data_IF_831212409332
#
_entry.id   IF_831212409332
#
_cell.length_a   1.000
_cell.length_b   1.000
_cell.length_c   1.000
_cell.angle_alpha   90.00
_cell.angle_beta   90.00
_cell.angle_gamma   90.00
#
_symmetry.space_group_name_H-M   'P 1'
#
loop_
_entity.id
_entity.type
_entity.pdbx_description
1 polymer ?
#
# COMPACT_ATOMS: atom_id res chain seq x y z
N UNK A 1 -20.68 -65.53 8.40
CA UNK A 1 -19.69 -63.88 8.32
C UNK A 1 -19.13 -63.88 7.18
N UNK A 2 -19.33 -62.70 7.01
CA UNK A 2 -18.20 -61.69 6.43
C UNK A 2 -18.40 -60.40 6.77
N UNK A 3 -16.57 -60.43 6.31
CA UNK A 3 -15.62 -58.74 6.72
C UNK A 3 -16.26 -57.48 6.45
N UNK A 4 -16.74 -56.58 7.56
CA UNK A 4 -17.13 -55.11 7.48
C UNK A 4 -15.86 -54.48 7.54
N UNK A 5 -15.25 -53.59 6.08
CA UNK A 5 -14.34 -53.15 5.95
C UNK A 5 -14.61 -51.61 6.49
N UNK A 6 -14.10 -51.54 8.11
CA UNK A 6 -14.07 -50.10 8.56
C UNK A 6 -13.23 -49.09 7.49
N UNK A 7 -14.34 -48.22 7.34
CA UNK A 7 -13.18 -47.18 6.24
C UNK A 7 -12.79 -45.62 7.47
N UNK A 8 -11.91 -45.88 7.80
CA UNK A 8 -11.19 -44.68 9.27
C UNK A 8 -11.28 -43.35 8.27
N UNK A 9 -12.08 -42.28 8.52
CA UNK A 9 -12.72 -41.28 7.89
C UNK A 9 -11.20 -39.73 8.52
N UNK A 10 -10.29 -40.12 7.40
CA UNK A 10 -9.18 -39.09 7.72
C UNK A 10 -9.30 -38.11 7.06
N UNK A 11 -10.77 -37.44 7.30
CA UNK A 11 -10.69 -35.73 7.27
C UNK A 11 -10.51 -34.88 8.52
N UNK A 12 -10.58 -35.46 9.63
CA UNK A 12 -10.54 -34.94 11.11
C UNK A 12 -9.14 -33.92 10.70
N UNK A 13 -7.85 -34.99 10.96
CA UNK A 13 -6.83 -34.00 11.82
C UNK A 13 -6.25 -33.06 10.54
N UNK A 14 -6.57 -32.99 9.09
CA UNK A 14 -5.72 -31.88 8.67
C UNK A 14 -6.61 -30.32 8.64
N UNK A 15 -7.95 -30.53 9.59
CA UNK A 15 -8.33 -29.37 10.09
C UNK A 15 -7.74 -28.54 11.50
N UNK A 16 -7.51 -29.41 12.52
CA UNK A 16 -6.94 -29.16 13.56
C UNK A 16 -5.46 -28.75 12.95
N UNK A 17 -4.38 -29.19 12.13
CA UNK A 17 -3.33 -28.79 12.32
C UNK A 17 -3.36 -27.63 11.58
N UNK A 18 -4.00 -27.44 10.99
CA UNK A 18 -4.12 -25.84 9.98
C UNK A 18 -4.54 -24.45 11.11
N UNK A 19 -5.24 -24.82 11.96
CA UNK A 19 -6.01 -23.65 13.33
C UNK A 19 -4.92 -23.64 14.07
N UNK A 20 -3.33 -25.15 14.82
CA UNK A 20 -2.36 -24.62 15.18
C UNK A 20 -1.73 -23.63 14.65
N UNK A 21 -1.58 -24.31 13.28
CA UNK A 21 -0.42 -22.86 12.01
C UNK A 21 -0.88 -21.72 12.37
N UNK A 22 -1.91 -21.18 11.81
CA UNK A 22 -2.45 -19.75 12.03
C UNK A 22 -2.25 -19.19 13.72
N UNK A 23 -2.91 -20.03 14.26
CA UNK A 23 -2.89 -19.24 15.82
C UNK A 23 -0.94 -18.91 15.97
N UNK A 24 0.37 -19.66 15.76
CA UNK A 24 1.54 -19.65 15.56
C UNK A 24 1.97 -18.25 15.32
N UNK A 25 1.59 -18.38 13.76
CA UNK A 25 1.94 -17.28 12.91
C UNK A 25 1.47 -15.81 13.57
N UNK A 26 -0.05 -15.80 14.40
CA UNK A 26 -0.11 -14.58 14.74
C UNK A 26 0.19 -14.28 16.23
N UNK A 27 1.16 -15.07 16.50
CA UNK A 27 1.33 -15.11 18.36
C UNK A 27 3.03 -14.39 18.19
N UNK A 28 3.62 -14.97 17.08
CA UNK A 28 5.14 -14.26 16.34
C UNK A 28 5.03 -13.35 15.86
N UNK A 29 3.86 -12.75 15.78
CA UNK A 29 3.90 -11.32 14.73
C UNK A 29 3.60 -10.28 16.01
N UNK A 30 2.86 -10.42 16.75
CA UNK A 30 2.61 -9.91 17.92
C UNK A 30 4.17 -9.63 18.24
N UNK A 31 4.24 -8.01 18.78
CA UNK A 31 5.78 -7.28 19.21
C UNK A 31 5.89 -6.57 20.03
N UNK A 32 4.29 -6.22 20.93
CA UNK A 32 3.76 -6.14 22.19
C UNK A 32 4.52 -6.50 22.84
N UNK A 33 5.32 -5.46 23.97
CA UNK A 33 6.83 -6.14 24.57
C UNK A 33 7.82 -6.63 24.44
N UNK A 34 7.98 -6.69 23.41
CA UNK A 34 9.02 -7.37 22.59
C UNK A 34 9.88 -6.53 21.67
N UNK A 35 10.06 -5.30 22.01
CA UNK A 35 10.90 -4.63 21.18
C UNK A 35 11.30 -3.56 22.15
N UNK A 36 12.55 -2.84 21.99
CA UNK A 36 13.62 -1.95 23.12
C UNK A 36 12.47 -0.91 22.89
N UNK A 37 13.51 -0.06 24.40
CA UNK A 37 12.88 1.62 24.04
C UNK A 37 13.35 2.29 22.90
N UNK A 38 12.25 3.23 22.60
CA UNK A 38 13.09 3.65 20.92
C UNK A 38 13.67 5.01 21.73
N UNK A 39 14.93 5.22 21.12
CA UNK A 39 15.75 5.91 21.68
C UNK A 39 16.00 7.34 19.94
N UNK A 40 15.37 6.81 18.98
CA UNK A 40 15.59 7.58 17.76
C UNK A 40 14.65 8.97 17.54
N UNK A 41 13.71 8.96 19.06
CA UNK A 41 12.68 10.16 18.87
C UNK A 41 12.95 11.65 18.31
N UNK A 42 12.02 11.72 17.54
CA UNK A 42 12.25 12.98 16.79
C UNK A 42 13.17 13.14 15.81
N UNK A 43 14.40 12.38 15.81
CA UNK A 43 15.61 12.37 14.60
C UNK A 43 15.32 12.52 13.26
N UNK A 44 16.05 13.07 12.61
CA UNK A 44 15.73 13.46 11.02
C UNK A 44 16.02 11.97 9.96
N UNK A 45 15.61 11.36 9.66
CA UNK A 45 16.27 9.95 8.73
C UNK A 45 17.13 10.47 7.80
N UNK A 46 17.29 11.28 7.21
CA UNK A 46 18.64 11.67 6.42
C UNK A 46 19.97 11.81 6.88
N UNK A 47 19.96 12.38 8.40
CA UNK A 47 21.15 12.23 9.34
C UNK A 47 22.16 10.94 9.05
N UNK A 48 22.78 10.79 9.09
CA UNK A 48 24.05 9.63 8.97
C UNK A 48 24.02 8.51 10.22
N UNK A 49 23.29 6.94 9.72
CA UNK A 49 23.23 6.36 10.69
C UNK A 49 21.78 5.86 11.12
N UNK A 50 21.00 7.00 11.24
CA UNK A 50 19.86 7.08 11.68
C UNK A 50 19.00 5.95 11.68
N UNK A 51 18.50 5.82 10.23
CA UNK A 51 18.00 5.02 9.81
C UNK A 51 18.18 3.46 10.02
N UNK A 52 19.32 3.17 10.11
CA UNK A 52 20.18 1.86 10.73
C UNK A 52 19.61 1.66 11.73
N UNK A 53 19.64 3.00 12.83
CA UNK A 53 19.58 2.91 14.38
C UNK A 53 17.79 2.60 14.66
N UNK A 54 16.92 3.47 13.46
CA UNK A 54 15.21 3.46 13.95
C UNK A 54 15.59 2.06 13.67
N UNK A 55 15.78 1.04 12.46
CA UNK A 55 15.30 -0.44 12.17
C UNK A 55 15.76 -0.85 13.55
N UNK A 56 17.04 -0.94 13.84
CA UNK A 56 17.27 -1.93 15.03
C UNK A 56 16.18 -1.65 16.19
N UNK A 57 15.63 -0.73 16.32
CA UNK A 57 14.38 -0.72 17.85
C UNK A 57 12.93 -0.49 17.34
N UNK A 58 12.45 -0.50 16.00
CA UNK A 58 11.34 -0.89 15.54
C UNK A 58 10.84 -1.67 14.89
N UNK A 59 11.60 -2.54 13.86
CA UNK A 59 11.38 -3.46 13.08
C UNK A 59 11.17 -5.00 14.50
N UNK A 60 10.46 -5.38 14.06
CA UNK A 60 10.20 -6.97 14.61
C UNK A 60 9.71 -8.27 13.67
N UNK A 61 10.84 -9.28 13.75
CA UNK A 61 10.84 -10.17 12.68
C UNK A 61 10.50 -9.99 11.06
N UNK A 62 11.70 -8.93 11.00
CA UNK A 62 11.58 -8.13 9.71
C UNK A 62 10.04 -7.78 9.17
N UNK A 63 9.32 -7.52 9.76
CA UNK A 63 8.04 -6.47 9.83
C UNK A 63 8.32 -4.87 10.71
N UNK A 64 8.01 -4.06 9.61
CA UNK A 64 7.40 -2.74 9.91
C UNK A 64 6.17 -2.10 9.53
N UNK A 65 5.59 -1.17 10.09
CA UNK A 65 4.51 -0.85 9.70
C UNK A 65 4.78 1.13 9.67
N UNK A 66 4.87 1.50 8.81
CA UNK A 66 4.75 3.19 8.61
C UNK A 66 3.13 3.40 8.82
N UNK A 67 3.61 4.83 8.76
CA UNK A 67 2.93 5.41 9.55
C UNK A 67 2.73 7.16 8.87
N UNK A 68 2.03 8.24 7.94
CA UNK A 68 2.74 9.50 8.00
C UNK A 68 1.38 10.52 8.77
N UNK A 69 2.14 11.55 9.67
CA UNK A 69 1.18 12.35 10.26
C UNK A 69 1.74 13.31 10.69
N UNK A 70 1.20 14.69 10.35
CA UNK A 70 2.01 16.08 11.51
C UNK A 70 1.49 15.81 12.63
N UNK A 71 1.79 16.96 13.62
CA UNK A 71 1.60 16.88 15.24
C UNK A 71 0.75 18.16 15.69
N UNK A 72 0.07 18.47 14.59
CA UNK A 72 -0.69 20.04 15.06
C UNK A 72 -1.98 19.25 15.82
N UNK A 73 -2.57 19.99 16.03
CA UNK A 73 -3.84 19.66 16.45
C UNK A 73 -5.50 19.80 15.96
N UNK A 74 -5.51 18.50 14.95
CA UNK A 74 -6.48 18.45 13.57
C UNK A 74 -6.61 17.26 13.42
N UNK A 75 -7.12 16.62 12.68
CA UNK A 75 -7.54 15.61 12.03
C UNK A 75 -6.82 14.46 12.02
N UNK A 76 -5.50 15.00 11.10
CA UNK A 76 -4.47 14.29 10.58
C UNK A 76 -3.57 13.91 11.78
N UNK A 77 -3.53 14.13 12.70
CA UNK A 77 -2.88 14.10 14.26
C UNK A 77 -3.82 13.07 15.32
N UNK A 78 -5.25 13.36 15.00
CA UNK A 78 -6.18 12.46 15.40
C UNK A 78 -6.24 11.04 14.66
N UNK A 79 -6.57 11.17 13.57
CA UNK A 79 -6.35 9.75 12.82
C UNK A 79 -5.42 9.27 13.06
N UNK A 80 -4.14 9.69 12.85
CA UNK A 80 -2.88 8.98 13.14
C UNK A 80 -2.56 8.09 14.48
N UNK A 81 -2.64 9.02 15.70
CA UNK A 81 -3.13 8.37 16.77
C UNK A 81 -4.18 7.48 16.92
N UNK A 82 -5.31 7.49 16.47
CA UNK A 82 -6.23 6.08 16.50
C UNK A 82 -5.61 5.01 15.13
N UNK A 83 -5.32 5.58 14.67
CA UNK A 83 -4.49 4.25 13.83
C UNK A 83 -3.60 3.46 15.16
N UNK A 84 -2.75 4.28 15.09
CA UNK A 84 -1.56 3.87 16.06
C UNK A 84 -1.96 2.78 17.91
N UNK A 85 -3.16 3.45 17.82
CA UNK A 85 -3.44 2.69 19.31
C UNK A 85 -4.67 1.59 18.53
N UNK A 86 -5.16 1.72 17.90
CA UNK A 86 -5.64 0.40 17.02
C UNK A 86 -4.97 -0.71 16.62
N UNK A 87 -3.76 -0.25 16.09
CA UNK A 87 -2.57 -1.56 16.12
C UNK A 87 -1.82 -1.93 17.41
N UNK A 88 -2.02 -1.14 18.24
CA UNK A 88 -1.46 -1.70 19.85
C UNK A 88 -1.99 -2.77 20.43
N UNK A 89 -3.77 -2.02 20.11
CA UNK A 89 -4.67 -3.06 20.33
C UNK A 89 -4.33 -4.25 19.97
N UNK A 90 -4.46 -4.44 18.81
CA UNK A 90 -4.19 -5.88 18.10
C UNK A 90 -2.99 -6.78 18.06
N UNK A 91 -1.80 -6.01 18.93
CA UNK A 91 -0.33 -6.43 19.38
C UNK A 91 0.48 -6.00 18.58
N UNK A 92 0.60 -5.20 18.01
CA UNK A 92 1.48 -4.80 16.96
C UNK A 92 2.00 -3.22 17.46
N UNK A 93 3.27 -3.97 17.83
CA UNK A 93 4.10 -2.26 18.43
C UNK A 93 5.35 -1.93 17.60
N UNK A 94 5.71 -2.44 16.44
CA UNK A 94 6.76 -2.31 15.40
C UNK A 94 6.37 -1.15 14.06
N UNK A 95 5.74 0.25 14.94
CA UNK A 95 5.16 1.40 14.25
C UNK A 95 5.84 2.33 13.87
N UNK A 96 6.26 2.76 13.62
CA UNK A 96 7.25 4.21 12.91
C UNK A 96 6.25 5.03 12.23
N UNK A 97 5.98 6.08 13.33
CA UNK A 97 5.48 7.82 12.78
C UNK A 97 6.73 8.19 12.01
N UNK A 98 6.16 8.65 10.09
CA UNK A 98 7.28 9.29 9.74
C UNK A 98 6.42 10.97 9.57
N UNK A 99 7.03 11.49 10.48
CA UNK A 99 6.36 13.56 10.74
C UNK A 99 6.90 14.35 9.84
N UNK A 100 6.54 15.75 9.79
CA UNK A 100 7.25 16.54 8.83
C UNK A 100 8.52 17.18 9.54
N UNK A 101 8.25 17.06 11.17
CA UNK A 101 9.45 17.89 12.14
C UNK A 101 9.63 17.02 13.45
N UNK A 102 10.94 17.70 14.33
CA UNK A 102 11.21 17.11 15.08
C UNK A 102 10.51 17.52 16.58
N UNK A 103 9.26 18.76 15.96
CA UNK A 103 8.31 19.42 16.69
C UNK A 103 6.76 18.57 16.64
N UNK A 104 6.68 18.13 15.37
CA UNK A 104 5.73 17.55 15.61
C UNK A 104 5.68 15.69 15.87
N UNK A 105 7.04 15.36 16.14
CA UNK A 105 7.15 13.59 16.92
C UNK A 105 7.50 14.37 18.17
N UNK A 106 7.53 15.38 18.78
CA UNK A 106 7.61 15.71 20.15
C UNK A 106 6.04 15.88 20.37
N UNK A 107 5.36 16.70 19.45
CA UNK A 107 4.17 16.60 20.06
C UNK A 107 2.87 15.25 20.18
N UNK A 108 3.31 14.77 19.34
CA UNK A 108 2.59 13.15 19.32
C UNK A 108 3.17 11.98 20.24
N UNK A 109 4.35 12.23 20.74
CA UNK A 109 5.10 11.37 21.99
C UNK A 109 4.92 11.71 23.14
N UNK A 110 4.11 13.21 22.88
CA UNK A 110 3.72 13.77 24.54
C UNK A 110 1.99 13.07 24.71
N UNK A 111 1.08 12.79 23.45
CA UNK A 111 -0.12 12.42 23.14
C UNK A 111 -0.22 10.69 23.60
N UNK A 112 0.83 9.95 22.74
CA UNK A 112 1.04 8.49 22.96
C UNK A 112 2.52 8.06 23.17
N UNK A 113 2.57 8.30 24.38
CA UNK A 113 3.80 7.71 24.77
C UNK A 113 4.68 6.42 24.35
N UNK A 114 6.17 6.64 24.00
CA UNK A 114 6.63 5.54 23.28
C UNK A 114 6.11 5.31 21.86
N UNK A 115 5.66 6.14 21.47
CA UNK A 115 5.40 5.82 19.80
C UNK A 115 6.69 6.21 19.35
N UNK A 116 7.30 5.25 18.08
CA UNK A 116 8.29 5.47 17.49
C UNK A 116 7.68 6.45 16.61
N UNK A 117 8.78 7.68 16.66
CA UNK A 117 8.11 8.95 15.78
C UNK A 117 9.55 8.95 15.30
N UNK A 118 10.05 9.79 13.65
CA UNK A 118 10.96 10.53 13.28
C UNK A 118 10.21 11.21 12.32
N UNK A 119 11.39 12.61 11.55
CA UNK A 119 10.91 13.12 10.55
C UNK A 119 12.03 12.77 9.39
N UNK A 120 12.11 13.87 8.56
CA UNK A 120 12.59 14.04 7.36
C UNK A 120 13.21 14.84 6.91
N UNK A 121 14.65 15.80 6.37
CA UNK A 121 14.64 16.87 6.18
C UNK A 121 15.31 16.82 4.37
N UNK A 122 14.72 15.43 3.76
CA UNK A 122 14.63 15.09 2.10
C UNK A 122 13.85 16.05 1.67
N UNK A 123 12.60 16.85 1.80
CA UNK A 123 11.99 17.51 0.85
C UNK A 123 11.44 18.25 1.89
N UNK A 124 11.63 19.83 1.39
CA UNK A 124 10.93 20.61 2.28
C UNK A 124 9.18 20.91 2.39
N UNK A 125 8.48 20.63 3.61
CA UNK A 125 7.07 20.77 4.19
C UNK A 125 6.33 22.01 3.89
N UNK A 126 7.02 23.46 3.06
CA UNK A 126 7.08 24.13 2.55
C UNK A 126 6.78 23.99 0.73
N UNK A 127 5.30 24.76 0.01
CA UNK A 127 4.95 24.59 -0.97
C UNK A 127 6.53 24.60 -2.28
N UNK A 128 7.01 24.32 -2.84
CA UNK A 128 8.28 23.81 -3.88
C UNK A 128 8.15 25.53 -4.89
N UNK A 129 9.06 26.54 -4.27
CA UNK A 129 9.04 27.73 -5.27
C UNK A 129 8.57 27.66 -7.06
N UNK A 130 9.45 26.69 -7.28
CA UNK A 130 9.19 25.93 -8.94
C UNK A 130 7.22 25.21 -9.10
N UNK A 131 6.98 24.78 -8.39
CA UNK A 131 5.97 24.02 -8.34
C UNK A 131 5.23 24.04 -10.06
N UNK A 132 4.76 22.31 -10.35
CA UNK A 132 4.14 22.03 -11.25
C UNK A 132 2.64 22.69 -10.61
N UNK A 133 1.86 22.55 -12.06
CA UNK A 133 0.45 23.38 -11.89
C UNK A 133 -0.35 22.23 -10.61
N UNK A 134 0.04 21.13 -10.57
CA UNK A 134 -0.70 20.23 -9.47
C UNK A 134 -0.18 20.76 -7.72
N UNK A 135 0.75 20.75 -7.62
CA UNK A 135 1.54 21.72 -6.62
C UNK A 135 0.73 22.99 -6.70
N UNK A 136 0.99 23.83 -7.71
CA UNK A 136 0.56 25.27 -7.50
C UNK A 136 -1.49 25.16 -7.14
N UNK A 137 -1.49 24.39 -7.77
CA UNK A 137 -3.75 24.58 -7.33
C UNK A 137 -3.88 23.78 -6.34
N UNK A 138 -3.07 22.48 -5.86
CA UNK A 138 -3.30 21.93 -4.59
C UNK A 138 -2.37 21.39 -3.69
N UNK A 139 -1.61 21.78 -3.49
CA UNK A 139 -0.49 21.69 -2.22
C UNK A 139 -1.04 21.99 -1.44
N UNK A 140 -1.11 20.84 -0.27
CA UNK A 140 -1.50 20.46 0.43
C UNK A 140 -0.15 19.62 1.28
N UNK A 141 -0.48 19.36 2.74
CA UNK A 141 0.61 18.41 3.48
C UNK A 141 0.57 16.98 3.21
N UNK A 142 -0.07 16.45 2.55
CA UNK A 142 -0.38 15.38 1.52
C UNK A 142 0.58 14.91 0.33
N UNK A 143 0.93 15.91 -0.22
CA UNK A 143 2.16 15.69 -0.67
C UNK A 143 3.43 15.86 -0.65
N UNK A 144 3.75 15.99 0.76
CA UNK A 144 5.04 16.03 1.47
C UNK A 144 5.24 14.82 1.90
N UNK A 145 4.21 14.23 2.90
CA UNK A 145 3.96 12.81 3.13
C UNK A 145 3.53 12.04 2.01
N UNK A 146 2.82 12.25 0.81
CA UNK A 146 3.55 11.17 -0.13
C UNK A 146 4.75 10.98 -0.96
N UNK A 147 5.62 11.53 -1.05
CA UNK A 147 6.67 11.67 -1.26
C UNK A 147 8.15 10.71 -0.06
N UNK A 148 7.73 11.05 1.27
CA UNK A 148 7.96 10.66 2.45
C UNK A 148 7.88 9.10 2.93
N UNK A 149 6.50 8.62 2.69
CA UNK A 149 6.27 7.57 2.67
C UNK A 149 6.25 6.16 1.51
N UNK A 150 5.85 6.86 0.84
CA UNK A 150 6.84 6.28 -0.58
C UNK A 150 8.46 5.71 -0.64
N UNK A 151 9.15 7.07 -0.22
CA UNK A 151 10.76 6.96 -0.39
C UNK A 151 11.24 6.09 0.63
N UNK A 152 10.64 6.25 1.81
CA UNK A 152 11.07 4.64 3.31
C UNK A 152 10.14 3.56 2.38
N UNK A 153 9.06 3.58 2.42
CA UNK A 153 8.53 2.21 2.07
C UNK A 153 9.84 1.50 0.98
N UNK A 154 10.02 2.30 0.06
CA UNK A 154 11.07 1.73 -1.10
C UNK A 154 12.45 1.56 -0.46
N UNK A 155 13.13 2.63 0.30
CA UNK A 155 14.20 1.58 1.06
C UNK A 155 14.23 0.81 1.75
N UNK A 156 13.15 0.60 2.82
CA UNK A 156 12.99 0.01 3.68
C UNK A 156 12.79 -1.70 3.01
N UNK A 157 12.46 -1.91 1.73
CA UNK A 157 11.80 -2.97 1.41
C UNK A 157 13.04 -2.92 0.29
N UNK A 158 13.53 -2.67 -0.25
CA UNK A 158 14.63 -2.81 -1.23
C UNK A 158 16.19 -2.66 -0.78
N UNK A 159 16.48 -1.82 0.13
CA UNK A 159 17.76 -1.54 0.52
C UNK A 159 18.00 -2.17 1.74
N UNK A 160 17.26 -2.53 2.63
CA UNK A 160 17.27 -3.26 3.96
C UNK A 160 16.23 -4.69 4.02
N UNK A 161 15.72 -5.18 2.99
CA UNK A 161 15.22 -5.89 3.18
C UNK A 161 13.88 -6.03 4.33
N UNK A 162 13.47 -4.97 4.69
CA UNK A 162 12.33 -5.48 5.60
C UNK A 162 11.17 -5.45 4.69
N UNK A 163 10.10 -6.05 5.26
CA UNK A 163 8.93 -6.02 4.84
C UNK A 163 8.10 -5.24 5.87
N UNK A 164 7.54 -4.53 4.63
CA UNK A 164 6.46 -3.04 5.15
C UNK A 164 5.15 -2.94 5.06
N UNK A 165 4.65 -3.09 5.86
CA UNK A 165 2.80 -2.50 5.92
C UNK A 165 2.81 -0.77 5.58
N UNK A 166 2.60 -0.28 4.91
CA UNK A 166 2.10 1.21 4.93
C UNK A 166 0.71 1.13 4.78
N UNK A 167 0.78 2.30 5.30
CA UNK A 167 -1.04 2.39 5.79
C UNK A 167 -1.22 3.78 5.37
N UNK A 168 -2.73 4.44 4.86
CA UNK A 168 -3.33 5.91 5.71
C UNK A 168 -3.71 5.60 7.04
N UNK A 169 -3.75 6.92 7.29
CA UNK A 169 -4.49 7.32 8.87
C UNK A 169 -6.19 6.83 8.90
N UNK A 170 -6.93 7.23 7.95
CA UNK A 170 -7.98 6.94 7.25
C UNK A 170 -8.62 5.65 7.62
N UNK A 171 -8.06 4.28 8.25
CA UNK A 171 -8.19 3.55 8.49
C UNK A 171 -8.72 2.80 9.47
N UNK A 172 -9.53 1.68 9.45
CA UNK A 172 -9.79 1.29 10.53
C UNK A 172 -9.23 -0.34 10.66
N UNK A 173 -8.32 -0.81 11.70
CA UNK A 173 -7.38 -2.07 11.79
C UNK A 173 -8.91 -2.84 13.20
N UNK A 174 -9.09 -3.72 12.38
CA UNK A 174 -10.53 -4.72 12.94
C UNK A 174 -10.08 -5.84 13.13
N UNK A 175 -8.59 -6.27 12.90
CA UNK A 175 -7.70 -7.75 13.10
C UNK A 175 -6.28 -7.61 12.68
N UNK A 176 -5.80 -8.28 13.23
CA UNK A 176 -4.26 -8.21 12.94
C UNK A 176 -3.91 -9.60 11.54
N UNK A 177 -3.63 -8.39 10.67
CA UNK A 177 -3.72 -8.39 9.06
C UNK A 177 -2.35 -10.02 8.71
N UNK A 178 -1.43 -10.38 9.66
CA UNK A 178 -0.28 -10.98 9.17
C UNK A 178 -0.79 -12.49 9.01
N UNK A 179 -1.75 -13.19 9.80
CA UNK A 179 -2.09 -14.43 9.51
C UNK A 179 -2.59 -14.76 7.93
N UNK A 180 -3.06 -13.38 7.18
CA UNK A 180 -3.44 -13.82 5.85
C UNK A 180 -2.28 -13.27 5.03
N UNK A 181 -1.23 -11.98 5.60
CA UNK A 181 -0.43 -11.92 4.63
C UNK A 181 0.25 -13.15 4.31
N UNK A 182 1.06 -13.51 5.34
CA UNK A 182 2.10 -14.47 6.12
C UNK A 182 1.63 -16.35 5.87
N UNK A 183 0.20 -16.33 5.72
CA UNK A 183 -0.52 -17.34 5.32
C UNK A 183 -0.76 -17.41 3.69
N UNK A 184 -1.87 -16.88 2.85
CA UNK A 184 -2.31 -17.14 1.80
C UNK A 184 -1.67 -15.94 0.74
N UNK A 185 -0.90 -15.39 1.35
CA UNK A 185 -0.11 -14.55 0.33
C UNK A 185 1.33 -14.55 0.69
N UNK A 186 2.15 -14.96 1.14
CA UNK A 186 3.22 -14.93 1.56
C UNK A 186 3.95 -15.57 0.48
N UNK A 187 3.74 -15.80 -0.89
CA UNK A 187 4.25 -15.68 -2.14
C UNK A 187 4.05 -14.71 -2.74
N UNK A 188 3.39 -13.54 -2.67
CA UNK A 188 3.67 -12.36 -3.41
C UNK A 188 4.40 -11.37 -2.47
N UNK A 189 5.01 -10.70 -3.58
CA UNK A 189 6.27 -9.75 -3.09
C UNK A 189 4.97 -8.10 -2.83
N UNK A 190 4.12 -8.03 -4.07
CA UNK A 190 3.13 -6.80 -3.01
C UNK A 190 1.86 -7.22 -3.32
N UNK A 191 1.04 -6.91 -2.18
CA UNK A 191 -0.10 -7.11 -1.87
C UNK A 191 -1.10 -5.60 -1.88
N UNK A 192 -1.69 -5.27 -2.23
CA UNK A 192 -2.36 -4.29 -2.32
C UNK A 192 -3.79 -4.32 -2.45
N UNK A 193 -4.48 -2.78 -2.04
CA UNK A 193 -6.04 -2.48 -2.07
C UNK A 193 -6.65 -2.22 -3.72
N UNK A 194 -7.27 -3.17 -3.77
CA UNK A 194 -8.38 -2.81 -5.45
C UNK A 194 -8.78 -1.58 -5.17
N UNK A 195 -8.57 -0.16 -5.91
CA UNK A 195 -9.44 0.59 -5.89
C UNK A 195 -9.43 1.26 -7.83
N UNK A 196 -9.85 2.33 -7.95
CA UNK A 196 -9.96 2.86 -9.94
C UNK A 196 -9.17 3.73 -10.03
N UNK A 197 -8.19 3.31 -11.01
CA UNK A 197 -8.70 2.16 -12.15
C UNK A 197 -8.41 0.90 -11.73
N UNK A 198 -7.05 0.82 -10.89
CA UNK A 198 -6.45 -0.43 -10.29
C UNK A 198 -6.09 -0.60 -8.79
N UNK A 199 -5.27 -0.12 -8.36
CA UNK A 199 -4.66 -0.21 -6.76
C UNK A 199 -5.35 1.02 -6.21
N UNK A 200 -5.55 0.82 -4.55
CA UNK A 200 -5.40 2.26 -3.76
C UNK A 200 -3.61 2.32 -3.58
N UNK A 201 -3.26 3.37 -2.99
CA UNK A 201 -2.12 3.70 -2.96
C UNK A 201 -1.85 3.40 -1.12
N UNK A 202 -3.00 3.98 -0.84
CA UNK A 202 -2.93 4.56 0.50
C UNK A 202 -2.58 3.37 1.56
N UNK A 203 -3.03 2.01 1.35
CA UNK A 203 -2.28 0.66 1.98
C UNK A 203 -2.01 -0.10 1.14
N UNK A 204 -1.10 -0.48 1.08
CA UNK A 204 -0.36 -1.80 0.87
C UNK A 204 0.94 -2.96 1.59
N UNK A 205 1.08 -4.07 1.35
CA UNK A 205 1.98 -4.58 1.84
C UNK A 205 3.27 -5.17 0.91
N UNK A 206 4.50 -5.16 1.27
CA UNK A 206 5.77 -5.24 0.35
C UNK A 206 6.11 -6.18 1.24
N UNK A 207 6.67 -7.21 0.85
CA UNK A 207 7.39 -8.59 1.45
C UNK A 207 8.37 -9.60 0.52
N UNK A 208 9.72 -9.70 0.86
CA UNK A 208 10.31 -10.98 0.61
C UNK A 208 11.07 -10.33 -0.98
N UNK A 209 11.07 -8.56 -0.57
CA UNK A 209 11.53 -8.03 -2.10
C UNK A 209 12.69 -8.12 -2.43
N UNK A 210 13.40 -8.16 -3.23
CA UNK A 210 14.70 -8.36 -4.08
C UNK A 210 15.38 -7.49 -4.96
N UNK A 211 16.55 -6.62 -4.70
CA UNK A 211 17.18 -5.36 -5.23
C UNK A 211 16.85 -5.41 -7.34
N UNK A 212 16.57 -6.75 -7.77
CA UNK A 212 16.67 -6.46 -8.79
C UNK A 212 15.13 -7.59 -9.56
N UNK A 213 14.22 -7.60 -8.51
CA UNK A 213 13.04 -7.80 -9.13
C UNK A 213 11.71 -7.05 -9.41
N UNK A 214 10.43 -7.03 -10.02
CA UNK A 214 9.94 -6.14 -10.57
C UNK A 214 8.87 -5.29 -9.68
N UNK A 215 8.84 -5.61 -8.22
CA UNK A 215 8.45 -4.97 -6.63
C UNK A 215 9.45 -3.93 -6.13
N UNK A 216 10.63 -4.30 -6.24
CA UNK A 216 11.65 -3.27 -5.89
C UNK A 216 11.93 -1.66 -7.12
N UNK A 217 11.63 -2.57 -8.63
CA UNK A 217 11.20 -1.55 -9.62
C UNK A 217 9.90 -0.77 -9.10
N UNK A 218 9.07 -1.36 -8.67
CA UNK A 218 7.50 -0.65 -8.85
C UNK A 218 8.02 0.59 -7.22
N UNK A 219 8.32 -0.19 -6.53
CA UNK A 219 8.72 0.84 -5.53
C UNK A 219 9.66 2.04 -5.55
N UNK A 220 10.73 1.81 -6.00
CA UNK A 220 11.69 2.76 -6.15
C UNK A 220 11.52 3.52 -7.43
N UNK A 221 10.55 3.07 -8.60
CA UNK A 221 10.03 4.18 -9.44
C UNK A 221 9.04 4.80 -8.91
N UNK A 222 8.16 4.38 -8.18
CA UNK A 222 7.01 5.23 -7.57
C UNK A 222 8.12 6.32 -6.66
N UNK A 223 8.48 5.96 -5.73
CA UNK A 223 9.24 7.44 -4.62
C UNK A 223 10.08 8.07 -6.06
N UNK A 224 10.82 7.58 -7.04
CA UNK A 224 11.46 8.53 -7.85
C UNK A 224 10.55 9.31 -8.40
N UNK A 225 9.49 8.84 -9.17
CA UNK A 225 8.26 9.76 -9.93
C UNK A 225 7.44 10.71 -9.22
N UNK A 226 7.24 10.08 -8.17
CA UNK A 226 6.78 11.28 -6.74
C UNK A 226 7.47 12.28 -6.73
N UNK A 227 8.66 11.93 -6.16
CA UNK A 227 9.79 13.27 -6.11
C UNK A 227 9.69 14.10 -7.50
N UNK A 228 10.32 13.49 -8.39
CA UNK A 228 10.69 14.21 -9.51
C UNK A 228 9.45 15.18 -9.90
N UNK A 229 8.50 15.03 -9.70
CA UNK A 229 6.80 15.57 -10.44
C UNK A 229 6.68 16.86 -9.43
N UNK A 230 7.13 16.68 -8.43
CA UNK A 230 6.71 17.44 -6.76
C UNK A 230 8.38 18.92 -6.97
N UNK A 231 9.56 18.30 -7.62
CA UNK A 231 10.77 19.29 -7.36
C UNK A 231 10.85 19.31 -8.84
N UNK A 232 10.71 18.96 -10.06
CA UNK A 232 10.99 18.86 -11.78
C UNK A 232 9.94 18.94 -12.21
N UNK A 233 8.80 19.79 -12.46
CA UNK A 233 8.13 19.96 -13.47
C UNK A 233 7.93 19.86 -14.84
N UNK A 234 9.11 20.21 -15.15
CA UNK A 234 9.20 20.55 -16.47
C UNK A 234 9.75 18.73 -17.05
N UNK A 235 10.09 18.18 -16.03
CA UNK A 235 10.36 16.36 -16.78
C UNK A 235 9.17 15.75 -17.30
N UNK A 236 7.67 16.49 -17.25
CA UNK A 236 7.06 16.09 -17.49
C UNK A 236 7.04 16.15 -19.63
N UNK A 237 7.94 17.38 -20.04
CA UNK A 237 7.96 17.54 -21.17
C UNK A 237 8.78 16.21 -21.78
N UNK A 238 9.26 15.50 -21.03
CA UNK A 238 10.89 14.49 -21.27
C UNK A 238 9.71 12.91 -21.73
N UNK A 239 8.28 13.25 -20.85
CA UNK A 239 7.14 12.27 -21.45
C UNK A 239 6.34 12.25 -21.90
N UNK A 240 6.08 13.97 -22.05
CA UNK A 240 4.79 14.18 -22.85
C UNK A 240 5.13 15.63 -24.09
N UNK A 241 5.39 15.22 -24.89
CA UNK A 241 6.47 16.07 -26.05
C UNK A 241 5.68 17.29 -26.25
N UNK A 242 4.14 17.22 -26.14
CA UNK A 242 3.52 18.02 -26.76
C UNK A 242 2.67 18.76 -25.34
N UNK A 243 3.50 18.71 -23.96
CA UNK A 243 2.61 19.45 -22.79
C UNK A 243 3.78 20.81 -23.22
N UNK A 244 3.02 22.00 -22.31
CA UNK A 244 3.56 23.55 -22.13
C UNK A 244 3.61 23.73 -20.75
N UNK A 245 4.09 24.50 -20.39
CA UNK A 245 4.52 25.61 -19.12
C UNK A 245 3.07 26.18 -19.24
N UNK A 246 2.69 26.48 -17.71
CA UNK A 246 3.11 25.39 -16.45
C UNK A 246 2.72 24.01 -16.76
N UNK A 247 3.45 23.17 -16.53
CA UNK A 247 3.30 21.52 -16.59
C UNK A 247 2.68 20.97 -15.35
N UNK A 248 1.39 20.03 -16.24
CA UNK A 248 1.01 18.93 -15.30
C UNK A 248 1.37 18.25 -14.87
N UNK A 249 1.89 17.91 -13.89
CA UNK A 249 1.51 15.94 -13.48
C UNK A 249 0.82 16.15 -12.26
N UNK A 250 0.08 15.07 -12.18
CA UNK A 250 -0.46 14.84 -10.61
C UNK A 250 0.23 13.41 -10.06
N UNK A 251 0.95 14.65 -8.96
CA UNK A 251 1.70 14.13 -7.96
C UNK A 251 0.77 13.24 -7.04
N UNK A 252 -0.24 13.07 -6.67
CA UNK A 252 -1.04 11.91 -6.09
C UNK A 252 -0.41 10.60 -6.55
N UNK A 253 -0.14 10.22 -5.12
CA UNK A 253 0.48 8.65 -5.65
C UNK A 253 -0.29 7.44 -5.98
N UNK A 254 -1.58 7.46 -5.99
CA UNK A 254 -2.30 6.52 -6.69
C UNK A 254 -2.22 6.55 -7.81
N UNK A 255 -2.47 7.80 -8.66
CA UNK A 255 -1.93 7.77 -9.74
C UNK A 255 -1.00 6.93 -10.81
N UNK A 256 0.24 7.81 -9.59
CA UNK A 256 1.41 7.30 -9.85
C UNK A 256 1.84 5.48 -9.93
N UNK A 257 1.49 5.23 -9.07
CA UNK A 257 1.23 4.01 -8.38
C UNK A 257 1.14 3.09 -9.65
N UNK A 258 -0.63 3.13 -9.89
CA UNK A 258 -0.87 2.41 -11.11
C UNK A 258 -0.34 2.82 -12.22
N UNK A 259 0.13 4.08 -12.26
CA UNK A 259 1.52 3.86 -13.99
C UNK A 259 2.50 3.34 -13.91
N UNK A 260 3.53 3.17 -12.31
CA UNK A 260 4.16 2.18 -12.15
C UNK A 260 3.82 0.62 -11.99
N UNK A 261 2.86 0.27 -11.55
CA UNK A 261 2.36 -1.33 -11.34
C UNK A 261 1.84 -1.74 -12.90
N UNK A 262 1.11 -1.06 -14.08
CA UNK A 262 0.93 -1.21 -15.00
C UNK A 262 2.63 -1.34 -15.91
N UNK A 263 3.39 -0.45 -15.72
CA UNK A 263 4.15 -0.28 -16.70
C UNK A 263 5.26 -1.86 -16.31
N UNK A 264 5.07 -2.23 -15.06
CA UNK A 264 5.82 -3.69 -14.48
C UNK A 264 5.09 -4.54 -15.14
N UNK A 265 3.40 -4.66 -14.79
CA UNK A 265 3.28 -5.93 -15.41
C UNK A 265 3.39 -6.41 -17.20
N UNK A 266 3.28 -5.28 -17.42
CA UNK A 266 3.35 -5.07 -19.17
C UNK A 266 4.45 -4.94 -20.06
N UNK A 267 5.60 -4.87 -18.87
CA UNK A 267 7.20 -4.87 -19.34
C UNK A 267 7.24 -3.05 -20.26
N UNK A 268 6.46 -2.47 -19.81
CA UNK A 268 6.37 -1.13 -21.06
C UNK A 268 6.46 -0.09 -20.09
N UNK A 269 7.21 1.08 -19.85
CA UNK A 269 7.29 2.54 -19.34
C UNK A 269 5.88 3.21 -19.59
N UNK A 270 5.56 3.67 -19.08
CA UNK A 270 4.29 4.46 -19.17
C UNK A 270 3.94 5.48 -17.70
N UNK A 271 3.34 6.96 -18.25
CA UNK A 271 3.40 7.85 -17.74
C UNK A 271 2.11 8.69 -17.69
N UNK A 272 1.57 7.80 -18.93
CA UNK A 272 -0.47 8.42 -19.46
C UNK A 272 -0.92 8.82 -18.42
N UNK A 273 -1.33 8.39 -17.24
CA UNK A 273 -2.46 8.62 -16.63
C UNK A 273 -1.72 9.66 -15.64
N UNK A 274 -0.34 9.78 -14.99
CA UNK A 274 0.08 11.06 -14.25
C UNK A 274 -0.06 11.97 -15.12
N UNK A 275 0.79 12.05 -16.22
CA UNK A 275 1.26 13.33 -16.72
C UNK A 275 0.16 13.67 -18.17
N UNK A 276 0.23 12.96 -19.19
CA UNK A 276 -0.85 13.07 -20.59
C UNK A 276 -1.85 13.55 -20.35
N UNK A 277 -2.76 12.53 -19.62
CA UNK A 277 -3.84 12.40 -19.23
C UNK A 277 -4.85 13.61 -18.15
N UNK A 278 -4.11 14.27 -17.78
CA UNK A 278 -4.16 15.90 -16.70
C UNK A 278 -3.68 16.93 -17.57
N UNK A 279 -2.20 16.66 -18.54
CA UNK A 279 -2.35 18.06 -19.40
C UNK A 279 -3.66 18.09 -20.28
N UNK A 280 -4.11 16.63 -20.49
CA UNK A 280 -5.64 16.62 -21.79
C UNK A 280 -7.03 17.49 -20.90
N UNK A 281 -6.68 17.44 -19.36
CA UNK A 281 -7.50 18.02 -18.81
C UNK A 281 -7.57 19.47 -18.12
N UNK A 282 -6.45 19.78 -18.55
CA UNK A 282 -5.93 21.16 -18.38
C UNK A 282 -6.61 22.27 -19.81
N UNK A 283 -6.24 21.37 -20.48
CA UNK A 283 -6.44 22.09 -21.96
C UNK A 283 -8.44 21.91 -22.08
N UNK A 284 -9.36 20.87 -21.35
CA UNK A 284 -10.46 21.02 -21.35
C UNK A 284 -10.84 22.42 -20.40
N UNK A 285 -10.24 22.50 -19.06
CA UNK A 285 -10.58 23.42 -18.28
C UNK A 285 -10.64 24.93 -18.67
N UNK A 286 -10.04 25.52 -19.64
CA UNK A 286 -9.91 26.76 -19.95
C UNK A 286 -8.58 27.65 -20.64
N UNK A 287 -7.85 26.70 -20.74
CA UNK A 287 -6.58 27.75 -20.90
C UNK A 287 -6.22 26.79 -22.17
N UNK A 288 -6.18 28.32 -23.49
CA UNK A 288 -6.47 27.95 -24.29
C UNK A 288 -6.05 26.57 -25.09
N UNK A 289 -7.39 25.79 -25.55
CA UNK A 289 -7.49 24.44 -26.26
C UNK A 289 -6.70 24.88 -27.70
N UNK A 290 -5.81 24.32 -27.82
CA UNK A 290 -5.28 24.36 -29.56
C UNK A 290 -6.18 23.92 -30.31
N UNK A 291 -6.57 23.98 -31.03
CA UNK A 291 -7.76 23.69 -32.21
C UNK A 291 -7.79 22.73 -32.83
N UNK A 292 -6.09 22.50 -33.12
CA UNK A 292 -5.39 20.62 -33.80
C UNK A 292 -5.35 20.43 -33.15
N UNK A 293 -5.44 20.45 -31.34
CA UNK A 293 -5.19 19.02 -30.70
C UNK A 293 -5.77 18.15 -30.48
N UNK A 294 -5.81 17.07 -31.35
CA UNK A 294 -6.84 15.68 -30.44
C UNK A 294 -5.92 15.02 -30.01
N UNK A 295 -6.38 14.41 -28.78
CA UNK A 295 -6.12 13.88 -27.46
C UNK A 295 -6.20 12.21 -28.35
N UNK A 296 -7.00 12.13 -28.87
CA UNK A 296 -6.87 10.63 -29.99
C UNK A 296 -6.05 10.23 -30.32
N UNK A 297 -5.33 11.08 -30.99
CA UNK A 297 -4.15 10.81 -32.03
C UNK A 297 -2.64 10.84 -31.45
N UNK A 298 -2.93 10.62 -30.21
CA UNK A 298 -1.08 10.78 -29.71
C UNK A 298 -0.94 9.30 -28.86
N UNK A 299 0.56 9.30 -28.92
CA UNK A 299 0.84 7.91 -28.55
C UNK A 299 0.91 7.73 -27.28
N UNK A 300 0.52 8.17 -26.59
CA UNK A 300 0.31 8.22 -24.88
C UNK A 300 -1.18 7.85 -24.68
N UNK A 301 -2.22 8.43 -25.35
CA UNK A 301 -3.67 7.59 -25.44
C UNK A 301 -3.27 6.21 -26.33
N UNK A 302 -2.63 5.89 -27.22
CA UNK A 302 -2.55 4.58 -27.64
C UNK A 302 -2.11 3.62 -26.78
N UNK A 303 -1.13 4.20 -26.07
CA UNK A 303 -0.81 3.38 -24.64
C UNK A 303 -1.65 3.26 -23.72
N UNK A 304 -2.00 4.45 -22.93
CA UNK A 304 -3.07 4.27 -22.22
C UNK A 304 -4.12 2.85 -22.37
N UNK A 305 -4.80 3.17 -23.96
CA UNK A 305 -5.78 2.02 -24.15
C UNK A 305 -5.57 0.78 -24.38
N UNK A 306 -3.98 0.55 -24.78
CA UNK A 306 -3.18 -1.00 -24.79
C UNK A 306 -2.94 -1.08 -23.10
N UNK A 307 -2.41 -0.49 -22.12
CA UNK A 307 -2.13 -0.51 -20.77
C UNK A 307 -3.80 -1.44 -20.25
N UNK A 308 -4.80 -0.70 -20.94
CA UNK A 308 -5.90 -0.90 -19.86
C UNK A 308 -6.56 -1.94 -20.23
N UNK A 309 -6.41 -3.00 -21.63
CA UNK A 309 -6.53 -3.88 -21.99
C UNK A 309 -5.80 -5.35 -21.71
N UNK A 310 -4.20 -4.82 -21.75
CA UNK A 310 -3.33 -5.64 -21.69
C UNK A 310 -3.19 -6.03 -19.88
N UNK A 311 -3.21 -5.31 -19.25
CA UNK A 311 -4.09 -5.60 -17.62
C UNK A 311 -5.18 -4.74 -17.48
N UNK A 312 -6.21 -5.89 -17.81
CA UNK A 312 -7.65 -5.60 -17.76
C UNK A 312 -7.66 -5.36 -15.98
N UNK A 313 -8.66 -4.33 -16.04
CA UNK A 313 -8.64 -3.33 -15.29
C UNK A 313 -9.69 -4.55 -14.38
N UNK A 314 -9.67 -4.58 -12.25
CA UNK A 314 -10.13 -5.33 -11.96
C UNK A 314 -11.31 -5.44 -11.88
N UNK A 315 -12.16 -5.57 -13.05
CA UNK A 315 -13.42 -5.57 -13.10
C UNK A 315 -14.34 -6.27 -12.83
N UNK A 316 -13.68 -7.61 -12.71
CA UNK A 316 -14.07 -8.66 -11.73
C UNK A 316 -13.68 -8.22 -10.34
N UNK A 317 -14.42 -7.54 -9.77
CA UNK A 317 -14.55 -7.66 -8.07
C UNK A 317 -14.05 -9.36 -7.92
N UNK A 318 -13.15 -9.38 -7.10
CA UNK A 318 -13.08 -10.95 -6.78
C UNK A 318 -13.67 -10.76 -5.69
N UNK A 319 -15.12 -11.26 -5.86
CA UNK A 319 -15.63 -11.59 -4.75
C UNK A 319 -15.92 -13.16 -4.38
N UNK A 320 -14.85 -12.47 -3.44
CA UNK A 320 -14.16 -14.22 -2.36
C UNK A 320 -15.64 -14.09 -1.54
N UNK A 321 -16.45 -14.69 -1.69
CA UNK A 321 -17.21 -15.04 -0.15
C UNK A 321 -16.65 -15.53 0.63
N UNK A 322 -16.42 -14.49 1.41
CA UNK A 322 -15.51 -15.29 2.69
C UNK A 322 -15.41 -16.24 4.12
N UNK A 323 -14.45 -17.38 3.13
CA UNK A 323 -14.51 -18.70 4.29
C UNK A 323 -13.48 -18.53 5.37
N UNK A 324 -13.88 -17.33 6.62
CA UNK A 324 -12.91 -17.76 7.36
C UNK A 324 -12.74 -16.72 8.55
N UNK A 325 -11.91 -17.19 9.22
CA UNK A 325 -10.73 -17.15 10.44
C UNK A 325 -10.14 -15.57 10.98
N UNK A 326 -11.51 -14.59 10.94
CA UNK A 326 -10.95 -13.21 11.83
C UNK A 326 -11.11 -13.99 13.21
N UNK A 327 -9.93 -14.55 14.08
CA UNK A 327 -10.62 -14.53 15.46
C UNK A 327 -10.94 -13.33 16.32
N UNK A 328 -12.26 -13.44 16.28
CA UNK A 328 -13.34 -11.83 16.82
C UNK A 328 -14.30 -11.60 15.62
N UNK A 329 -14.03 -12.09 14.25
CA UNK A 329 -15.16 -11.70 13.60
C UNK A 329 -15.55 -12.63 12.51
N UNK A 330 -15.25 -13.75 12.08
CA UNK A 330 -15.53 -15.24 11.27
C UNK A 330 -14.57 -16.56 11.43
N UNK A 331 -15.20 -17.54 10.65
CA UNK A 331 -14.32 -19.49 10.36
C UNK A 331 -13.52 -19.59 9.43
N UNK A 332 -12.55 -19.97 9.81
CA UNK A 332 -10.93 -20.04 9.08
C UNK A 332 -10.85 -20.06 7.42
N UNK A 333 -9.70 -19.05 7.04
CA UNK A 333 -9.47 -19.05 5.61
C UNK A 333 -8.84 -20.44 4.60
N UNK A 334 -9.31 -20.67 3.50
CA UNK A 334 -8.72 -21.00 2.27
C UNK A 334 -8.96 -20.19 1.28
N UNK A 335 -8.19 -19.30 0.89
CA UNK A 335 -8.50 -18.56 -0.72
C UNK A 335 -7.80 -19.16 -1.53
N UNK A 336 -8.96 -19.17 -2.52
CA UNK A 336 -8.96 -19.89 -3.60
C UNK A 336 -8.60 -19.14 -4.52
N UNK A 337 -7.94 -18.92 -5.89
CA UNK A 337 -7.23 -18.06 -6.93
C UNK A 337 -6.90 -16.83 -6.15
N UNK A 338 -5.86 -16.46 -6.47
CA UNK A 338 -5.36 -15.18 -5.92
C UNK A 338 -5.02 -14.69 -7.18
N UNK A 339 -5.30 -13.85 -7.55
CA UNK A 339 -5.05 -12.73 -8.92
C UNK A 339 -3.63 -12.58 -8.58
N UNK A 340 -2.76 -13.06 -9.40
CA UNK A 340 -1.45 -12.80 -9.21
C UNK A 340 -1.12 -12.35 -10.51
N UNK A 341 -0.34 -11.47 -10.91
CA UNK A 341 0.08 -10.06 -11.72
C UNK A 341 1.57 -10.34 -11.31
N UNK A 342 2.31 -10.89 -12.87
CA UNK A 342 3.90 -10.83 -13.04
C UNK A 342 4.05 -9.41 -12.72
N UNK A 343 5.42 -9.32 -12.02
CA UNK A 343 5.97 -8.04 -12.29
C UNK A 343 7.39 -8.14 -12.44
N UNK A 344 7.59 -7.63 -13.97
CA UNK A 344 9.05 -7.02 -14.53
C UNK A 344 9.65 -5.90 -13.97
N UNK A 345 11.02 -6.05 -13.78
CA UNK A 345 11.75 -5.09 -14.16
C UNK A 345 11.69 -4.02 -15.58
N UNK A 346 11.29 -3.02 -15.86
CA UNK A 346 10.84 -2.53 -17.38
C UNK A 346 11.74 -2.42 -17.82
N UNK A 347 11.62 -2.56 -18.83
CA UNK A 347 12.94 -3.23 -20.30
C UNK A 347 13.74 -4.34 -20.00
N UNK A 348 13.56 -5.16 -19.01
CA UNK A 348 14.69 -6.36 -19.16
C UNK A 348 13.77 -7.43 -19.08
N UNK A 349 14.65 -8.09 -19.91
CA UNK A 349 13.90 -9.97 -20.98
C UNK A 349 14.04 -10.87 -20.60
N UNK A 350 14.18 -10.36 -18.82
CA UNK A 350 14.31 -11.71 -17.46
C UNK A 350 13.24 -11.87 -17.24
N UNK A 351 12.59 -13.12 -17.15
CA UNK A 351 11.39 -13.76 -16.29
C UNK A 351 11.08 -12.57 -15.36
N UNK A 352 9.72 -12.96 -15.00
CA UNK A 352 9.62 -11.24 -13.61
C UNK A 352 9.88 -12.87 -12.62
N UNK A 353 10.40 -12.28 -11.50
CA UNK A 353 10.36 -12.92 -9.94
C UNK A 353 9.99 -12.48 -9.10
N UNK A 354 8.96 -11.39 -9.04
CA UNK A 354 8.22 -10.86 -8.33
C UNK A 354 6.59 -10.91 -8.68
N UNK A 355 5.53 -10.77 -7.90
CA UNK A 355 4.42 -10.60 -8.37
C UNK A 355 3.37 -9.92 -7.08
N UNK A 356 2.62 -9.10 -8.23
CA UNK A 356 1.63 -8.55 -7.36
C UNK A 356 0.16 -9.08 -7.14
N UNK A 357 -0.54 -9.54 -5.99
CA UNK A 357 -1.66 -9.42 -5.56
C UNK A 357 -2.91 -8.25 -5.29
N UNK A 358 -3.88 -8.15 -5.57
CA UNK A 358 -4.72 -7.47 -5.43
C UNK A 358 -5.53 -8.28 -4.37
N UNK A 359 -5.30 -7.34 -2.74
CA UNK A 359 -6.00 -7.69 -1.72
C UNK A 359 -7.54 -7.96 -1.83
N UNK A 360 -8.48 -8.72 -1.29
CA UNK A 360 -9.79 -8.32 -1.23
C UNK A 360 -10.26 -7.09 -0.02
N UNK A 361 -10.99 -6.58 -0.68
CA UNK A 361 -11.72 -5.37 0.19
C UNK A 361 -10.80 -5.11 1.45
N UNK A 362 -11.85 -6.39 2.58
CA UNK A 362 -12.16 -7.25 3.89
C UNK A 362 -10.74 -7.02 4.72
N UNK A 363 -9.46 -7.17 3.71
CA UNK A 363 -8.02 -6.91 4.48
C UNK A 363 -7.94 -5.87 5.10
N UNK A 364 -7.88 -4.60 4.14
CA UNK A 364 -7.31 -3.31 3.64
C UNK A 364 -8.37 -2.04 4.02
N UNK A 365 -9.97 -2.62 4.10
CA UNK A 365 -10.64 -1.52 4.02
C UNK A 365 -11.01 -0.48 4.73
N UNK A 366 -11.23 0.30 4.26
CA UNK A 366 -11.44 2.02 4.97
C UNK A 366 -12.95 1.78 5.54
N UNK A 367 -13.24 2.41 6.42
CA UNK A 367 -14.34 2.73 7.09
C UNK A 367 -14.79 4.38 7.36
N UNK A 368 -16.04 4.56 6.91
CA UNK A 368 -17.52 3.88 6.95
C UNK A 368 -17.84 3.46 5.22
N UNK A 369 -17.67 2.44 4.41
CA UNK A 369 -18.47 2.22 3.22
C UNK A 369 -20.09 1.20 3.55
N UNK A 370 -20.67 1.75 2.85
CA UNK A 370 -22.32 0.55 3.18
C UNK A 370 -22.09 -0.60 2.63
N UNK A 371 -20.63 -0.93 1.97
CA UNK A 371 -20.10 -2.28 1.37
C UNK A 371 -19.29 -2.99 3.16
N UNK A 372 -18.67 -2.00 3.34
CA UNK A 372 -18.01 -2.41 4.75
C UNK A 372 -19.45 -3.17 6.23
N UNK A 373 -20.24 -1.98 6.30
CA UNK A 373 -21.19 -2.79 6.94
C UNK A 373 -21.74 -3.77 6.67
N UNK A 374 -21.78 -3.60 5.21
CA UNK A 374 -22.74 -5.12 4.61
C UNK A 374 -22.54 -6.35 4.61
N UNK A 375 -20.65 -6.12 4.59
CA UNK A 375 -19.82 -7.68 4.50
C UNK A 375 -19.70 -7.13 5.90
N UNK A 376 -19.53 -7.05 7.23
CA UNK A 376 -19.39 -7.23 8.73
C UNK A 376 -20.75 -7.65 9.17
N UNK A 377 -22.26 -7.01 8.55
CA UNK A 377 -23.18 -7.94 8.73
C UNK A 377 -23.89 -9.27 8.25
N UNK A 378 -23.16 -9.02 7.18
CA UNK A 378 -22.89 -10.62 6.61
C UNK A 378 -22.47 -11.78 7.58
N UNK A 379 -20.72 -11.30 8.20
CA UNK A 379 -20.39 -12.20 9.32
C UNK A 379 -20.64 -12.34 10.46
N UNK A 380 -21.67 -11.73 10.81
CA UNK A 380 -22.71 -11.57 12.43
C UNK A 380 -23.82 -12.58 11.86
N UNK A 381 -24.09 -12.89 10.64
CA UNK A 381 -25.53 -13.73 10.70
C UNK A 381 -24.96 -14.99 10.84
N UNK A 382 -25.99 -15.78 11.91
CA UNK A 382 -25.16 -17.32 12.28
C UNK A 382 -25.88 -18.15 11.04
N UNK A 383 -25.00 -19.73 10.73
CA UNK A 383 -25.30 -19.87 9.70
C UNK A 383 -25.96 -21.30 9.97
N UNK A 384 -27.24 -20.37 9.76
CA UNK A 384 -28.43 -21.44 9.91
C UNK A 384 -28.95 -21.78 8.87
N UNK A 385 -28.70 -23.06 8.19
CA UNK A 385 -29.45 -22.71 6.43
C UNK A 385 -28.65 -24.40 5.80
N UNK A 386 -27.84 -25.55 6.54
CA UNK A 386 -27.25 -26.94 6.26
C UNK A 386 -27.56 -28.00 6.82
N UNK A 387 -28.43 -27.98 7.83
CA UNK A 387 -28.84 -28.98 8.50
C UNK A 387 -30.30 -29.03 8.80
N UNK A 388 -30.71 -29.56 7.57
CA UNK A 388 -32.44 -29.88 7.38
C UNK A 388 -32.85 -30.07 5.62
N UNK A 389 -32.65 -31.72 5.53
CA UNK A 389 -33.01 -32.27 4.54
C UNK A 389 -32.65 -33.95 4.75
N UNK A 390 -33.95 -34.51 5.26
CA UNK A 390 -34.05 -36.03 5.83
C UNK A 390 -33.85 -37.06 4.35
#
# INVERSE_FOLDING_TARGET
WPRARRRLSRAGGRRARRGLLTTMISDMLVSAGKLPPFSAAAADMESPHTLNAVLQEVVYQNEIIILCSDGQPGASAADALNTAMQLRTLGLHHLLLLSDSAASCRAMGRRLPGLACVWSSRLNSTKPQNGGLCVELYWSFAFYFYDLRKHYAARLAVEFGVNVLQTDTDVVWLANPYPALKGAYASQQLVVMQDRPMVNAGVFYAQNVKADDGAAWVMTELSRRIHLFITEPEAVKRYVPWAQPPFYANVDEQTLMNDCVRSSITNVTSYAQATAGWEVKRYKTGTRRNASFNWKETAEYSLLRWLDAAVPSLRRRVHLDPPFRVQGLCDAITVHGIDSFPLHVVGSSAPPKASLTVAPLWLFMSFPSSMSASAVRRCKKPANGSAAAG
#
